data_IF_903738312669
#
_entry.id   IF_903738312669
#
_cell.length_a   1.000
_cell.length_b   1.000
_cell.length_c   1.000
_cell.angle_alpha   90.00
_cell.angle_beta   90.00
_cell.angle_gamma   90.00
#
_symmetry.space_group_name_H-M   'P 1'
#
loop_
_entity.id
_entity.type
_entity.pdbx_description
1 polymer ?
#
# COMPACT_ATOMS: atom_id res chain seq x y z
N UNK A 1 28.52 3.80 1.76
CA UNK A 1 27.05 3.81 2.78
C UNK A 1 25.85 3.20 2.59
N UNK A 2 25.26 2.98 3.94
CA UNK A 2 24.56 2.17 3.95
C UNK A 2 23.17 1.80 3.57
N UNK A 3 22.94 0.89 2.54
CA UNK A 3 21.15 0.84 1.56
C UNK A 3 20.26 0.88 2.72
N UNK A 4 19.14 1.90 2.75
CA UNK A 4 17.96 1.67 3.43
C UNK A 4 16.59 1.31 2.52
N UNK A 5 15.83 0.55 3.49
CA UNK A 5 14.58 0.16 3.01
C UNK A 5 13.52 0.54 3.78
N UNK A 6 12.78 1.61 3.39
CA UNK A 6 11.51 1.76 4.59
C UNK A 6 10.13 1.17 3.90
N UNK A 7 9.22 0.65 5.35
CA UNK A 7 8.37 0.02 4.98
C UNK A 7 6.98 0.67 6.08
N UNK A 8 6.20 1.56 5.63
CA UNK A 8 5.01 1.85 6.11
C UNK A 8 4.10 0.96 6.47
N UNK A 9 3.89 0.71 7.52
CA UNK A 9 2.82 -0.50 8.00
C UNK A 9 3.38 -1.52 8.24
N UNK A 10 4.57 -1.70 8.64
CA UNK A 10 5.79 -3.02 8.85
C UNK A 10 5.86 -2.97 10.42
N UNK A 11 4.46 -2.82 11.26
CA UNK A 11 4.55 -3.66 12.29
C UNK A 11 3.50 -4.96 12.35
N UNK A 12 2.94 -5.19 11.22
CA UNK A 12 1.84 -6.31 10.78
C UNK A 12 1.92 -6.46 9.70
N UNK A 13 0.90 -7.93 8.94
CA UNK A 13 0.25 -8.24 8.01
C UNK A 13 1.59 -8.01 7.10
N UNK A 14 0.94 -7.34 5.56
CA UNK A 14 1.86 -7.87 4.39
C UNK A 14 3.10 -7.23 4.59
N UNK A 15 3.05 -5.94 5.05
CA UNK A 15 4.41 -4.91 5.39
C UNK A 15 5.50 -5.36 6.25
N UNK A 16 4.83 -6.27 7.55
CA UNK A 16 5.94 -7.37 8.59
C UNK A 16 6.24 -8.29 7.32
N UNK A 17 5.31 -8.92 6.63
CA UNK A 17 6.04 -9.86 6.29
C UNK A 17 6.89 -9.53 4.70
N UNK A 18 6.45 -8.17 4.04
CA UNK A 18 7.65 -8.26 3.17
C UNK A 18 9.07 -7.84 3.75
N UNK A 19 8.95 -7.50 5.01
CA UNK A 19 10.64 -7.00 5.61
C UNK A 19 11.50 -7.96 5.66
N UNK A 20 10.73 -9.57 5.87
CA UNK A 20 11.81 -10.98 5.65
C UNK A 20 12.53 -11.27 4.43
N UNK A 21 11.81 -10.77 3.46
CA UNK A 21 12.08 -10.70 1.98
C UNK A 21 13.40 -9.88 1.27
N UNK A 22 13.58 -8.54 2.42
CA UNK A 22 14.87 -7.48 1.58
C UNK A 22 15.92 -8.31 2.28
N UNK A 23 16.81 -7.48 1.40
CA UNK A 23 18.43 -7.91 1.28
C UNK A 23 18.92 -7.36 2.93
N UNK A 24 19.27 -8.71 3.62
CA UNK A 24 20.08 -8.56 4.92
C UNK A 24 21.17 -7.66 5.09
N UNK A 25 21.32 -6.86 4.01
CA UNK A 25 22.89 -6.33 4.69
C UNK A 25 22.01 -4.68 4.03
N UNK A 26 20.89 -4.61 3.66
CA UNK A 26 20.11 -3.34 3.93
C UNK A 26 19.50 -2.92 5.59
N UNK A 27 19.79 -1.71 5.86
CA UNK A 27 18.87 -1.29 7.08
C UNK A 27 17.61 -1.35 6.74
N UNK A 28 16.96 -1.62 7.81
CA UNK A 28 14.81 -1.76 7.72
C UNK A 28 14.73 -1.12 8.34
N UNK A 29 13.71 0.19 7.97
CA UNK A 29 12.91 0.78 8.54
C UNK A 29 11.52 0.40 8.64
N UNK A 30 10.79 0.18 9.58
CA UNK A 30 9.69 -0.23 9.56
C UNK A 30 8.84 0.79 10.08
N UNK A 31 7.79 1.36 9.73
CA UNK A 31 7.20 2.50 10.24
C UNK A 31 5.55 2.08 10.60
N UNK A 32 4.60 2.74 11.44
CA UNK A 32 3.37 2.40 11.87
C UNK A 32 2.94 3.28 13.35
N UNK A 33 1.69 3.58 13.73
CA UNK A 33 1.39 4.15 14.75
C UNK A 33 1.37 3.76 16.13
N UNK A 34 1.44 2.53 15.72
CA UNK A 34 1.50 1.75 17.40
C UNK A 34 3.51 0.87 17.24
N UNK A 35 4.38 1.73 18.40
CA UNK A 35 5.46 1.61 18.53
C UNK A 35 5.76 -0.02 19.10
N UNK A 36 4.46 -0.62 20.25
CA UNK A 36 4.84 -1.94 20.98
C UNK A 36 4.78 -2.95 19.60
N UNK A 37 3.56 -2.98 18.72
CA UNK A 37 3.74 -3.30 17.46
C UNK A 37 4.72 -3.59 16.43
N UNK A 38 5.43 -2.24 16.03
CA UNK A 38 6.94 -2.44 15.91
C UNK A 38 7.83 -3.01 16.26
N UNK A 39 7.77 -2.26 17.44
CA UNK A 39 8.99 -3.08 18.60
C UNK A 39 8.95 -4.60 18.84
N UNK A 40 7.67 -5.47 18.92
CA UNK A 40 7.57 -6.39 18.60
C UNK A 40 8.04 -7.67 17.03
N UNK A 41 7.39 -6.99 16.18
CA UNK A 41 8.09 -6.94 14.73
C UNK A 41 9.40 -6.57 14.51
N UNK A 42 9.95 -5.78 14.96
CA UNK A 42 11.54 -5.68 14.58
C UNK A 42 12.60 -6.75 15.93
N UNK A 43 11.75 -7.21 16.86
CA UNK A 43 12.30 -8.18 17.51
C UNK A 43 12.21 -9.57 16.59
N UNK A 44 11.37 -9.66 16.07
CA UNK A 44 11.04 -11.00 15.57
C UNK A 44 11.99 -11.27 13.86
N UNK A 45 12.61 -9.81 13.59
CA UNK A 45 12.77 -9.77 12.34
C UNK A 45 14.35 -9.51 12.57
N UNK A 46 15.10 -9.21 13.37
CA UNK A 46 16.44 -9.21 14.41
C UNK A 46 16.45 -10.68 14.46
N UNK A 47 16.10 -11.61 15.11
CA UNK A 47 16.09 -13.12 15.48
C UNK A 47 16.17 -13.68 13.77
N UNK A 48 15.62 -13.08 12.57
CA UNK A 48 15.95 -13.54 11.30
C UNK A 48 17.26 -13.09 11.29
N UNK A 49 17.92 -12.35 11.24
CA UNK A 49 19.18 -11.53 10.98
C UNK A 49 19.17 -10.44 10.35
N UNK A 50 17.71 -9.68 10.39
CA UNK A 50 17.66 -8.53 9.87
C UNK A 50 18.23 -7.08 10.47
N UNK A 51 19.07 -5.68 9.93
CA UNK A 51 19.43 -4.86 11.18
C UNK A 51 17.70 -3.82 10.77
N UNK A 52 17.19 -3.56 11.87
CA UNK A 52 15.50 -2.97 11.91
C UNK A 52 15.59 -2.02 12.86
N UNK A 53 14.98 -0.83 12.09
CA UNK A 53 14.76 0.61 13.36
C UNK A 53 13.19 0.67 13.01
N UNK A 54 12.58 0.66 14.34
CA UNK A 54 11.10 0.89 14.57
C UNK A 54 10.94 2.47 14.44
N UNK A 55 9.84 3.07 13.73
CA UNK A 55 9.51 4.33 14.04
C UNK A 55 7.86 4.70 13.90
N UNK A 56 7.27 5.69 14.95
CA UNK A 56 5.96 5.59 14.79
C UNK A 56 6.04 6.99 13.60
N UNK A 57 4.83 6.57 13.32
CA UNK A 57 4.72 6.84 11.97
C UNK A 57 3.22 7.35 11.45
N UNK A 58 2.15 8.58 11.24
CA UNK A 58 0.63 8.19 10.78
C UNK A 58 1.36 9.00 9.29
N UNK A 59 0.95 7.94 8.55
CA UNK A 59 0.91 8.39 7.25
C UNK A 59 0.06 9.55 6.50
N UNK A 60 -1.15 9.46 7.19
CA UNK A 60 -2.16 10.72 7.16
C UNK A 60 -1.76 11.90 7.74
N UNK A 61 -0.56 12.14 8.25
CA UNK A 61 0.14 13.05 8.55
C UNK A 61 1.74 13.66 7.68
N UNK A 62 1.40 14.81 6.69
CA UNK A 62 2.43 14.84 6.21
C UNK A 62 3.85 14.96 6.89
N UNK A 63 3.90 16.03 7.97
CA UNK A 63 4.89 16.21 8.85
C UNK A 63 5.32 14.92 9.50
N UNK A 64 4.44 13.94 9.65
CA UNK A 64 4.89 12.93 10.53
C UNK A 64 5.88 11.77 9.26
N UNK A 65 5.34 11.74 8.07
CA UNK A 65 6.04 11.47 7.15
C UNK A 65 7.46 12.42 6.48
N UNK A 66 7.34 13.36 6.58
CA UNK A 66 8.95 14.03 6.90
C UNK A 66 9.65 13.89 7.47
N UNK A 67 9.17 13.83 9.00
CA UNK A 67 10.05 13.35 9.94
C UNK A 67 10.56 11.59 9.94
N UNK A 68 9.44 10.43 9.27
CA UNK A 68 9.76 9.38 8.62
C UNK A 68 11.20 9.71 7.67
N UNK A 69 11.13 10.67 6.41
CA UNK A 69 12.20 10.46 5.83
C UNK A 69 13.47 10.79 6.40
N UNK A 70 13.38 12.32 7.62
CA UNK A 70 15.01 12.51 7.80
C UNK A 70 15.09 11.63 8.98
N UNK A 71 14.74 10.75 9.62
CA UNK A 71 14.83 9.36 10.43
C UNK A 71 15.87 8.46 9.13
N UNK A 72 15.44 8.01 8.00
CA UNK A 72 15.62 7.29 7.43
C UNK A 72 17.42 7.49 6.66
N UNK A 73 16.86 8.92 6.61
CA UNK A 73 18.53 9.61 5.68
C UNK A 73 19.63 9.56 6.58
N UNK A 74 18.97 9.60 7.83
CA UNK A 74 20.07 9.29 8.88
C UNK A 74 20.67 8.25 9.20
N UNK A 75 20.05 7.08 8.48
CA UNK A 75 20.71 5.83 8.75
C UNK A 75 21.13 5.24 7.33
N UNK A 76 20.96 5.99 6.30
CA UNK A 76 21.82 5.90 4.83
C UNK A 76 20.78 6.24 3.70
N UNK A 77 21.28 5.61 2.78
CA UNK A 77 20.71 6.01 1.38
C UNK A 77 19.43 5.21 1.34
N UNK A 78 18.38 5.88 0.85
CA UNK A 78 17.12 5.17 0.50
C UNK A 78 17.27 4.59 -0.62
N UNK A 79 17.16 2.99 -0.58
CA UNK A 79 16.66 2.35 -2.34
C UNK A 79 15.54 2.09 -2.32
N UNK A 80 14.62 1.69 -1.19
CA UNK A 80 13.51 0.99 -1.36
C UNK A 80 12.36 1.39 -0.81
N UNK A 81 11.27 2.15 -0.89
CA UNK A 81 10.06 2.12 -0.14
C UNK A 81 8.79 1.41 -0.41
N UNK A 82 8.50 0.67 0.28
CA UNK A 82 7.35 -0.01 0.75
C UNK A 82 6.52 0.29 1.52
N UNK A 83 5.37 1.13 1.05
CA UNK A 83 4.39 2.34 1.09
C UNK A 83 3.37 1.13 1.16
N UNK A 84 3.07 0.30 3.00
CA UNK A 84 1.80 -1.05 2.99
C UNK A 84 0.82 -0.23 3.85
N UNK A 85 1.15 1.13 4.73
CA UNK A 85 0.14 1.24 5.49
C UNK A 85 -0.99 1.45 4.97
N UNK A 86 -2.13 1.26 5.12
CA UNK A 86 -3.69 1.43 5.30
C UNK A 86 -5.06 0.98 6.04
N UNK A 87 -5.78 1.41 5.74
CA UNK A 87 -7.24 0.61 6.38
C UNK A 87 -8.09 -0.01 5.27
N UNK A 88 -8.85 -0.92 6.21
CA UNK A 88 -10.25 -1.72 5.39
C UNK A 88 -11.19 -1.10 6.05
N UNK A 89 -12.45 -0.96 5.24
CA UNK A 89 -13.71 -0.37 5.14
C UNK A 89 -14.79 -0.85 6.58
N UNK A 90 -13.91 -1.69 7.34
CA UNK A 90 -13.80 -2.53 8.76
C UNK A 90 -13.52 -1.56 9.84
N UNK A 91 -12.70 -0.80 9.08
CA UNK A 91 -11.92 0.04 10.42
C UNK A 91 -12.16 1.74 10.92
N UNK A 92 -12.18 2.34 9.56
CA UNK A 92 -12.59 3.43 9.49
C UNK A 92 -13.81 3.75 8.32
N UNK A 93 -14.65 4.95 8.70
CA UNK A 93 -15.37 5.76 7.77
C UNK A 93 -14.96 6.06 6.04
N UNK A 94 -15.78 6.44 5.38
CA UNK A 94 -15.13 6.78 4.30
C UNK A 94 -14.38 7.65 3.97
N UNK A 95 -14.80 8.69 4.49
CA UNK A 95 -13.33 10.18 4.67
C UNK A 95 -12.28 9.81 5.21
N UNK A 96 -12.21 8.59 6.13
CA UNK A 96 -11.25 8.29 6.99
C UNK A 96 -10.19 7.24 6.14
N UNK A 97 -10.95 6.51 5.46
CA UNK A 97 -10.47 5.79 4.36
C UNK A 97 -9.87 6.42 3.75
N UNK A 98 -10.17 7.36 2.84
CA UNK A 98 -9.81 8.32 1.55
C UNK A 98 -8.29 8.93 1.68
N UNK A 99 -8.62 9.59 3.47
CA UNK A 99 -7.82 10.42 3.82
C UNK A 99 -6.55 9.63 4.07
N UNK A 100 -6.41 8.21 4.73
CA UNK A 100 -5.31 7.57 5.00
C UNK A 100 -4.80 6.63 3.31
N UNK A 101 -5.31 6.35 2.86
CA UNK A 101 -5.26 5.38 1.93
C UNK A 101 -4.76 5.85 0.62
N UNK A 102 -5.69 7.25 0.22
CA UNK A 102 -5.23 7.93 -0.79
C UNK A 102 -4.02 9.60 -0.54
N UNK A 103 -4.32 9.92 0.34
CA UNK A 103 -3.59 11.18 0.56
C UNK A 103 -2.54 10.95 1.06
N UNK A 104 -2.24 9.59 1.93
CA UNK A 104 -0.81 9.14 2.96
C UNK A 104 -0.53 8.51 1.61
N UNK A 105 -1.00 8.20 0.82
CA UNK A 105 -0.26 7.42 -0.43
C UNK A 105 0.40 8.69 -1.05
N UNK A 106 -0.08 9.78 -1.60
CA UNK A 106 0.49 11.03 -1.98
C UNK A 106 1.85 11.31 -1.36
N UNK A 107 1.46 11.76 0.37
CA UNK A 107 2.55 12.08 1.31
C UNK A 107 4.23 10.87 1.00
N UNK A 108 3.73 9.88 0.93
CA UNK A 108 4.69 8.85 1.23
C UNK A 108 5.53 9.25 -0.13
N UNK A 109 5.28 9.56 -1.02
CA UNK A 109 5.37 9.06 -2.54
C UNK A 109 6.34 10.33 -2.85
N UNK A 110 5.47 11.66 -2.82
CA UNK A 110 6.01 12.59 -2.67
C UNK A 110 7.36 13.05 -1.81
N UNK A 111 7.62 12.92 -0.68
CA UNK A 111 8.53 13.33 0.56
C UNK A 111 9.51 12.62 0.38
N UNK A 112 9.37 10.93 0.04
CA UNK A 112 10.51 9.91 -0.28
C UNK A 112 11.18 10.17 -2.00
N UNK A 113 10.39 10.58 -2.88
CA UNK A 113 11.22 10.56 -3.95
C UNK A 113 11.67 12.18 -3.97
N UNK A 114 11.73 13.06 -3.46
CA UNK A 114 12.21 14.32 -3.33
C UNK A 114 13.75 14.21 -2.47
N UNK A 115 13.83 12.97 -2.38
CA UNK A 115 15.23 12.61 -1.35
C UNK A 115 16.02 11.33 -2.00
N UNK A 116 14.80 10.45 -2.86
CA UNK A 116 16.08 9.07 -3.44
C UNK A 116 16.45 9.85 -4.86
N UNK A 117 17.68 8.63 -4.90
CA UNK A 117 18.83 9.01 -5.86
C UNK A 117 18.26 7.96 -6.98
N UNK A 118 18.70 8.32 -8.15
CA UNK A 118 18.49 6.86 -9.06
C UNK A 118 19.10 5.80 -8.91
N UNK A 119 18.22 4.62 -9.55
CA UNK A 119 18.14 3.30 -9.28
C UNK A 119 17.14 2.83 -7.60
N UNK A 120 16.43 4.22 -7.40
CA UNK A 120 15.60 3.84 -5.92
C UNK A 120 14.29 3.59 -6.40
N UNK A 121 13.29 2.75 -5.71
CA UNK A 121 11.80 2.22 -6.07
C UNK A 121 11.11 2.35 -4.91
N UNK A 122 10.14 3.04 -4.84
CA UNK A 122 8.62 3.41 -4.43
C UNK A 122 7.31 1.91 -4.95
N UNK A 123 7.44 0.72 -4.01
CA UNK A 123 6.22 0.29 -4.14
C UNK A 123 5.09 0.45 -3.03
N UNK A 124 3.85 0.35 -3.70
CA UNK A 124 2.40 1.29 -3.19
C UNK A 124 1.65 -0.48 -3.06
N UNK A 125 1.11 -0.83 -1.86
CA UNK A 125 0.15 -1.66 -1.51
C UNK A 125 -1.24 -1.46 -1.97
N UNK A 126 -1.83 -1.47 -3.12
CA UNK A 126 -2.53 -1.32 -3.49
C UNK A 126 -4.29 -2.13 -2.82
N UNK A 127 -4.70 -3.16 -3.34
CA UNK A 127 -5.92 -4.09 -3.13
C UNK A 127 -6.89 -4.68 -4.34
N UNK A 128 -6.56 -5.86 -4.73
CA UNK A 128 -7.58 -6.23 -5.51
C UNK A 128 -9.03 -5.46 -5.99
N UNK A 129 -9.41 -4.76 -4.61
CA UNK A 129 -11.09 -3.96 -4.43
C UNK A 129 -10.83 -3.09 -5.68
N UNK A 130 -9.88 -2.15 -6.31
CA UNK A 130 -9.26 -1.83 -7.40
C UNK A 130 -9.94 -1.97 -8.41
N UNK A 131 -10.08 -2.72 -8.89
CA UNK A 131 -10.38 -3.43 -10.00
C UNK A 131 -12.09 -3.90 -10.19
N UNK A 132 -12.89 -3.45 -8.90
CA UNK A 132 -14.26 -3.75 -8.79
C UNK A 132 -15.36 -2.57 -8.86
N UNK A 133 -13.99 -1.41 -9.23
CA UNK A 133 -14.80 -0.23 -9.50
C UNK A 133 -15.43 -0.24 -11.23
N UNK A 134 -17.02 0.00 -11.61
CA UNK A 134 -17.18 0.19 -13.04
C UNK A 134 -16.31 1.05 -13.79
N UNK A 135 -15.84 1.16 -14.65
CA UNK A 135 -14.94 2.19 -15.55
C UNK A 135 -15.42 3.65 -15.24
N UNK A 136 -17.07 3.94 -15.73
CA UNK A 136 -17.70 4.75 -15.75
C UNK A 136 -17.82 5.53 -14.40
N UNK A 137 -17.30 4.69 -13.60
CA UNK A 137 -17.40 5.38 -12.02
C UNK A 137 -16.25 5.98 -11.75
N UNK A 138 -14.82 5.98 -12.45
CA UNK A 138 -13.54 6.28 -12.08
C UNK A 138 -13.74 7.34 -12.96
N UNK A 139 -13.03 8.46 -12.11
CA UNK A 139 -12.42 9.79 -12.57
C UNK A 139 -11.40 10.45 -12.64
N UNK A 140 -9.95 9.98 -13.53
CA UNK A 140 -9.19 10.71 -13.12
C UNK A 140 -8.25 12.46 -12.81
N UNK A 141 -9.73 12.88 -13.75
CA UNK A 141 -10.09 14.53 -13.28
C UNK A 141 -10.13 14.79 -11.64
N UNK A 142 -10.92 13.70 -10.88
CA UNK A 142 -11.27 13.85 -9.57
C UNK A 142 -10.05 13.35 -8.87
N UNK A 143 -9.15 12.43 -9.30
CA UNK A 143 -8.18 12.24 -8.92
C UNK A 143 -6.75 13.07 -8.82
N UNK A 144 -6.89 13.91 -10.02
CA UNK A 144 -6.03 15.02 -9.86
C UNK A 144 -5.83 16.19 -8.70
N UNK A 145 -7.58 16.18 -7.79
CA UNK A 145 -7.54 16.72 -7.39
C UNK A 145 -7.00 16.74 -5.87
N UNK A 146 -6.34 15.41 -5.75
CA UNK A 146 -5.48 14.84 -4.41
C UNK A 146 -4.28 15.70 -4.45
N UNK A 147 -3.89 16.08 -5.42
CA UNK A 147 -2.61 16.69 -5.74
C UNK A 147 -2.66 18.31 -5.21
N UNK A 148 -3.73 19.32 -5.68
CA UNK A 148 -3.71 20.36 -5.64
C UNK A 148 -5.01 21.12 -4.73
N UNK A 149 -5.98 19.98 -4.59
CA UNK A 149 -6.99 20.43 -3.70
C UNK A 149 -7.46 19.27 -2.74
N UNK A 150 -6.99 18.80 -1.76
CA UNK A 150 -7.10 17.42 -0.98
C UNK A 150 -8.69 17.36 -0.79
N UNK A 151 -8.80 18.46 -0.22
CA UNK A 151 -10.48 18.89 0.87
C UNK A 151 -11.62 18.78 -0.91
N UNK A 152 -11.15 19.26 -1.86
CA UNK A 152 -12.14 18.80 -3.25
C UNK A 152 -12.28 17.62 -3.24
N UNK A 153 -10.74 16.96 -3.44
CA UNK A 153 -11.09 15.95 -3.52
C UNK A 153 -11.80 14.52 -2.79
N UNK A 154 -11.61 14.60 -1.98
CA UNK A 154 -12.05 13.84 -0.09
C UNK A 154 -13.39 14.07 -0.40
N UNK A 155 -14.40 15.32 -0.49
CA UNK A 155 -15.56 15.81 -0.77
C UNK A 155 -16.19 15.42 -1.90
N UNK A 156 -15.58 14.96 -2.74
CA UNK A 156 -16.27 14.72 -4.53
C UNK A 156 -16.13 13.26 -4.61
N UNK A 157 -15.60 12.37 -3.75
CA UNK A 157 -14.82 11.15 -4.05
C UNK A 157 -16.27 10.67 -2.32
N UNK A 158 -16.77 11.45 -1.52
CA UNK A 158 -17.30 10.88 -0.30
C UNK A 158 -18.60 11.41 -1.24
N UNK A 159 -18.68 12.47 -1.84
CA UNK A 159 -20.42 12.28 -2.57
C UNK A 159 -21.17 11.27 -3.28
N UNK A 160 -19.58 10.61 -4.32
CA UNK A 160 -19.89 9.49 -5.01
C UNK A 160 -20.66 8.75 -4.59
N UNK A 161 -20.49 8.62 -2.99
CA UNK A 161 -20.97 7.11 -2.52
C UNK A 161 -22.04 7.49 -1.41
N UNK A 162 -22.20 8.78 -1.10
CA UNK A 162 -23.26 9.17 -0.54
C UNK A 162 -24.82 9.00 -0.74
N UNK A 163 -25.06 8.24 -2.07
CA UNK A 163 -26.51 7.55 -2.25
C UNK A 163 -26.56 6.31 -1.39
N UNK A 164 -25.73 5.37 -1.14
CA UNK A 164 -25.35 4.40 -0.53
C UNK A 164 -26.40 4.36 1.11
N UNK A 165 -26.94 3.55 1.70
CA UNK A 165 -27.60 3.91 2.87
C UNK A 165 -26.79 3.03 3.65
N UNK A 166 -26.07 1.72 3.43
CA UNK A 166 -25.13 1.00 4.05
C UNK A 166 -23.91 1.64 4.82
N UNK A 167 -23.58 2.03 5.60
CA UNK A 167 -22.24 2.64 6.43
C UNK A 167 -21.29 1.38 5.89
N UNK A 168 -20.72 0.33 5.64
CA UNK A 168 -20.41 -0.59 5.38
C UNK A 168 -20.15 -0.56 3.65
N UNK A 169 -21.12 -0.74 3.19
CA UNK A 169 -21.24 -0.55 1.86
C UNK A 169 -20.34 1.24 1.32
N UNK A 170 -20.90 1.92 1.97
CA UNK A 170 -19.85 3.51 2.00
C UNK A 170 -18.71 2.82 2.38
N UNK A 171 -18.02 2.71 3.12
CA UNK A 171 -16.36 2.67 3.43
C UNK A 171 -16.34 1.68 2.23
N UNK A 172 -16.50 0.26 1.52
CA UNK A 172 -16.41 -0.56 0.83
C UNK A 172 -15.56 0.27 -0.34
N UNK A 173 -17.13 1.23 -0.70
CA UNK A 173 -16.89 1.95 -1.74
C UNK A 173 -15.42 3.12 -2.09
N UNK A 174 -15.39 3.83 -0.97
CA UNK A 174 -14.92 4.35 -0.57
C UNK A 174 -13.43 3.93 -0.87
N UNK A 175 -13.28 2.24 -0.20
CA UNK A 175 -11.77 1.92 0.17
C UNK A 175 -11.56 1.55 -1.79
N UNK A 176 -12.48 0.69 -2.55
CA UNK A 176 -12.01 0.98 -3.54
C UNK A 176 -11.85 2.19 -4.66
N UNK A 177 -12.32 2.97 -4.42
CA UNK A 177 -12.29 4.44 -4.61
C UNK A 177 -10.40 4.63 -4.41
N UNK A 178 -9.59 4.57 -2.99
CA UNK A 178 -8.71 4.83 -2.50
C UNK A 178 -7.49 3.94 -2.71
N UNK A 179 -7.82 2.69 -3.81
CA UNK A 179 -6.94 1.30 -3.84
C UNK A 179 -6.90 1.83 -5.07
N UNK A 180 -7.93 1.95 -6.26
CA UNK A 180 -7.83 2.30 -7.85
C UNK A 180 -7.15 3.87 -7.81
N UNK A 181 -7.21 4.32 -6.96
CA UNK A 181 -6.43 5.79 -6.72
C UNK A 181 -5.44 5.15 -6.60
N UNK A 182 -4.80 4.51 -5.87
CA UNK A 182 -3.23 4.09 -5.23
C UNK A 182 -2.61 3.31 -6.53
N UNK A 183 -3.51 2.74 -7.67
CA UNK A 183 -3.12 2.53 -8.80
C UNK A 183 -2.94 3.43 -9.89
N UNK A 184 -3.68 4.34 -10.16
CA UNK A 184 -3.69 5.33 -10.97
C UNK A 184 -2.25 6.04 -10.55
N UNK A 185 -2.42 6.43 -9.32
CA UNK A 185 -1.33 7.19 -8.56
C UNK A 185 0.37 6.77 -8.51
N UNK A 186 0.30 5.67 -8.31
CA UNK A 186 1.59 4.75 -8.85
C UNK A 186 1.98 4.80 -10.15
N UNK A 187 1.36 4.80 -10.58
CA UNK A 187 1.55 4.79 -12.62
C UNK A 187 1.88 6.04 -13.04
N UNK A 188 0.98 7.22 -12.32
CA UNK A 188 1.71 8.70 -12.29
C UNK A 188 2.93 9.47 -12.17
N UNK A 189 3.08 8.62 -10.68
CA UNK A 189 4.57 9.14 -10.24
C UNK A 189 5.64 8.03 -11.02
N UNK A 190 5.32 7.18 -11.66
CA UNK A 190 6.25 6.02 -12.71
C UNK A 190 6.74 7.07 -13.57
N UNK A 191 6.04 8.16 -14.37
CA UNK A 191 6.25 8.73 -15.45
C UNK A 191 6.63 10.12 -15.10
N UNK A 192 6.67 10.32 -13.49
CA UNK A 192 6.73 11.94 -13.43
C UNK A 192 8.46 11.83 -12.79
N UNK A 193 8.69 10.29 -11.90
CA UNK A 193 9.95 10.32 -11.30
C UNK A 193 10.90 9.44 -12.44
N UNK A 194 10.56 8.58 -12.80
CA UNK A 194 11.28 7.48 -13.53
C UNK A 194 12.64 8.63 -14.54
N UNK A 195 12.49 9.76 -15.06
CA UNK A 195 13.77 10.58 -15.68
C UNK A 195 14.35 10.97 -14.66
N UNK A 196 14.19 10.58 -13.56
CA UNK A 196 15.02 11.01 -12.47
C UNK A 196 15.75 9.65 -12.31
N UNK A 197 15.26 8.31 -12.53
CA UNK A 197 15.73 7.24 -12.15
C UNK A 197 15.22 6.75 -10.80
N UNK A 198 14.43 6.97 -10.48
CA UNK A 198 13.34 6.86 -9.44
C UNK A 198 11.80 5.69 -10.27
N UNK A 199 11.54 4.27 -9.71
CA UNK A 199 10.90 3.50 -10.36
C UNK A 199 9.63 3.67 -9.80
N UNK A 200 8.49 3.71 -9.79
CA UNK A 200 7.59 3.37 -8.96
C UNK A 200 6.45 2.36 -9.63
N UNK A 201 5.96 1.30 -8.91
CA UNK A 201 4.63 0.22 -8.58
C UNK A 201 3.92 -0.19 -8.06
N UNK A 202 3.07 -0.62 -7.84
CA UNK A 202 1.94 -1.17 -7.49
C UNK A 202 2.20 -2.68 -7.31
N UNK A 203 1.37 -3.30 -6.19
CA UNK A 203 0.74 -4.47 -5.89
C UNK A 203 -0.61 -4.68 -5.32
N UNK A 204 -1.29 -5.02 -6.05
CA UNK A 204 -2.80 -5.46 -5.75
C UNK A 204 -3.22 -6.69 -5.16
N UNK A 205 -3.02 -7.00 -3.86
CA UNK A 205 -3.11 -7.98 -2.98
C UNK A 205 -4.65 -8.41 -2.90
N UNK A 206 -5.11 -9.52 -3.26
CA UNK A 206 -6.84 -10.11 -2.73
C UNK A 206 -6.64 -10.21 -1.42
N UNK A 207 -7.81 -11.17 -1.23
CA UNK A 207 -8.02 -11.58 0.35
C UNK A 207 -6.65 -12.40 1.58
N UNK A 208 -6.50 -11.90 1.95
CA UNK A 208 -5.19 -12.27 3.00
C UNK A 208 -5.38 -13.04 3.99
N UNK A 209 -4.59 -13.85 4.63
CA UNK A 209 -5.28 -14.35 5.99
C UNK A 209 -3.96 -13.28 7.05
N UNK A 210 -4.27 -11.76 6.94
CA UNK A 210 -4.40 -11.07 8.16
C UNK A 210 -5.37 -10.36 9.05
N UNK A 211 -4.40 -9.72 9.50
CA UNK A 211 -5.69 -9.29 10.96
C UNK A 211 -7.04 -8.30 10.18
N UNK A 212 -6.38 -7.83 9.43
CA UNK A 212 -7.30 -6.81 8.41
C UNK A 212 -8.20 -7.98 7.24
N UNK A 213 -7.66 -8.74 7.07
CA UNK A 213 -8.41 -10.12 5.98
C UNK A 213 -9.29 -10.54 6.39
N UNK A 214 -9.19 -11.00 7.78
CA UNK A 214 -9.59 -11.86 8.56
C UNK A 214 -11.23 -10.92 9.05
N UNK A 215 -10.69 -9.82 9.56
CA UNK A 215 -11.94 -8.56 9.32
C UNK A 215 -12.50 -8.31 8.34
N UNK A 216 -12.36 -8.41 6.97
CA UNK A 216 -13.44 -8.62 5.97
C UNK A 216 -13.95 -9.72 5.80
N UNK A 217 -13.19 -10.43 5.94
CA UNK A 217 -14.35 -12.42 5.84
C UNK A 217 -14.98 -12.34 6.74
N UNK A 218 -15.06 -11.83 8.28
CA UNK A 218 -15.98 -11.85 8.70
C UNK A 218 -17.87 -11.18 8.29
N UNK A 219 -17.36 -10.11 7.35
CA UNK A 219 -18.28 -9.08 6.91
C UNK A 219 -18.56 -9.94 5.64
N UNK A 220 -17.83 -11.09 5.13
CA UNK A 220 -18.52 -10.89 3.30
C UNK A 220 -18.66 -12.53 3.23
N UNK A 221 -18.92 -13.58 3.47
CA UNK A 221 -18.80 -14.86 3.82
C UNK A 221 -18.15 -15.50 3.15
N UNK A 222 -17.97 -16.62 2.80
CA UNK A 222 -16.96 -17.86 2.34
C UNK A 222 -17.20 -17.75 0.65
N UNK A 223 -18.07 -16.59 0.08
CA UNK A 223 -18.26 -16.33 -1.37
C UNK A 223 -16.55 -15.77 -1.59
N UNK A 224 -15.74 -15.45 -0.97
CA UNK A 224 -14.82 -14.18 -1.91
C UNK A 224 -13.68 -15.09 -2.12
N UNK A 225 -13.63 -16.26 -0.88
CA UNK A 225 -12.59 -17.32 -1.39
C UNK A 225 -13.43 -18.31 -2.71
N UNK A 226 -14.45 -18.68 -2.64
CA UNK A 226 -14.93 -19.45 -3.47
C UNK A 226 -14.63 -18.85 -5.11
N UNK A 227 -14.66 -17.50 -5.06
CA UNK A 227 -14.22 -17.03 -6.62
C UNK A 227 -12.67 -17.00 -6.94
N UNK A 228 -11.70 -17.64 -5.67
CA UNK A 228 -10.81 -17.34 -6.29
C UNK A 228 -10.14 -18.64 -6.87
N UNK A 229 -9.29 -18.68 -7.96
CA UNK A 229 -8.70 -20.24 -8.58
C UNK A 229 -7.78 -21.14 -7.91
N UNK A 230 -7.55 -20.61 -6.60
CA UNK A 230 -6.50 -21.28 -5.49
C UNK A 230 -7.73 -21.83 -4.30
N UNK A 231 -8.72 -21.30 -4.20
CA UNK A 231 -9.60 -21.63 -3.24
C UNK A 231 -9.54 -21.48 -1.83
N UNK A 232 -8.57 -20.90 -1.71
CA UNK A 232 -7.90 -20.47 -0.01
C UNK A 232 -8.05 -18.43 0.11
N UNK A 233 -7.59 -18.25 1.25
CA UNK A 233 -6.98 -16.77 1.32
C UNK A 233 -5.18 -16.86 1.36
N UNK A 234 -4.96 -15.62 0.82
CA UNK A 234 -3.31 -15.83 0.50
C UNK A 234 -2.26 -15.44 1.95
N UNK A 235 -1.44 -16.35 2.13
CA UNK A 235 -0.63 -16.11 3.14
C UNK A 235 0.26 -14.89 3.37
N UNK A 236 0.24 -14.49 4.29
CA UNK A 236 1.13 -12.96 4.31
C UNK A 236 2.49 -13.21 3.76
N UNK A 237 2.80 -14.31 4.15
CA UNK A 237 4.65 -14.32 3.44
C UNK A 237 4.61 -14.52 1.56
N UNK A 238 2.96 -14.97 0.72
CA UNK A 238 3.22 -14.88 -0.60
C UNK A 238 3.27 -13.39 -1.02
N UNK A 239 2.15 -12.59 -0.26
CA UNK A 239 2.09 -11.46 -0.33
C UNK A 239 3.33 -10.52 -0.22
N UNK A 240 4.28 -10.94 0.94
CA UNK A 240 5.62 -10.08 1.26
C UNK A 240 6.46 -10.64 0.57
N UNK A 241 6.49 -11.73 0.18
CA UNK A 241 7.72 -11.90 -1.46
C UNK A 241 7.26 -11.25 -2.68
N UNK A 242 5.89 -11.28 -3.24
CA UNK A 242 5.52 -10.02 -4.21
C UNK A 242 5.91 -9.07 -4.06
N UNK A 243 5.56 -8.58 -2.80
CA UNK A 243 5.92 -6.73 -2.84
C UNK A 243 7.25 -6.57 -2.15
N UNK A 244 7.72 -7.44 -1.97
CA UNK A 244 9.55 -7.51 -2.08
C UNK A 244 9.90 -7.59 -3.44
N UNK A 245 9.31 -8.56 -4.11
CA UNK A 245 10.42 -9.10 -5.58
C UNK A 245 9.72 -7.47 -6.57
N UNK A 246 8.83 -7.04 -6.79
CA UNK A 246 8.31 -5.53 -6.72
C UNK A 246 8.98 -4.67 -6.86
N UNK A 247 9.44 -4.73 -5.35
CA UNK A 247 10.46 -3.15 -4.92
C UNK A 247 11.80 -3.82 -4.90
N UNK A 248 12.09 -5.01 -5.71
CA UNK A 248 13.64 -5.60 -5.90
C UNK A 248 14.21 -4.18 -7.07
N UNK A 249 15.34 -3.47 -6.65
CA UNK A 249 16.03 -2.60 -7.74
C UNK A 249 16.23 -3.51 -8.67
N UNK A 250 16.71 -4.96 -8.79
CA UNK A 250 17.41 -5.34 -9.82
C UNK A 250 16.06 -6.04 -10.88
N UNK A 251 14.44 -5.20 -10.54
CA UNK A 251 13.10 -5.84 -11.65
C UNK A 251 13.70 -3.97 -12.22
N UNK A 252 14.51 -3.36 -12.63
CA UNK A 252 14.39 -1.94 -13.11
C UNK A 252 13.59 -1.55 -14.09
N UNK A 253 13.01 -2.80 -14.91
CA UNK A 253 11.92 -2.29 -15.75
C UNK A 253 10.82 -2.70 -15.20
N UNK A 254 10.54 -3.06 -14.80
CA UNK A 254 8.73 -2.90 -13.79
C UNK A 254 8.10 -1.67 -13.16
N UNK A 255 8.50 -1.33 -14.05
CA UNK A 255 7.65 0.86 -13.52
C UNK A 255 6.32 0.90 -14.27
N UNK A 256 5.27 1.60 -13.82
CA UNK A 256 4.16 1.96 -13.60
C UNK A 256 3.05 1.25 -14.09
N UNK A 257 3.01 -0.33 -13.40
CA UNK A 257 2.44 -1.10 -13.82
C UNK A 257 1.78 -1.57 -12.25
N UNK A 258 0.37 -2.03 -12.40
CA UNK A 258 0.28 -2.64 -11.12
C UNK A 258 0.15 -4.55 -10.92
N UNK A 259 0.80 -4.93 -10.06
CA UNK A 259 0.96 -6.44 -10.24
C UNK A 259 -0.63 -6.77 -9.26
N UNK A 260 -0.88 -7.56 -9.81
CA UNK A 260 -2.03 -8.47 -9.32
C UNK A 260 -1.65 -9.60 -8.72
N UNK A 261 -1.98 -9.45 -7.15
CA UNK A 261 -1.23 -11.48 -6.46
C UNK A 261 -2.35 -11.29 -5.49
N UNK A 262 -3.66 -12.05 -6.48
CA UNK A 262 -5.42 -12.38 -5.82
C UNK A 262 -5.82 -13.74 -5.67
N UNK A 263 -4.54 -14.60 -5.90
CA UNK A 263 -5.19 -16.12 -6.06
C UNK A 263 -6.32 -16.11 -7.60
N UNK A 264 -5.89 -15.44 -8.73
CA UNK A 264 -6.76 -15.18 -9.53
C UNK A 264 -8.33 -14.98 -9.31
N UNK A 265 -8.66 -14.17 -8.20
CA UNK A 265 -9.83 -13.83 -8.31
C UNK A 265 -10.68 -12.71 -9.08
N UNK A 266 -9.83 -12.07 -9.47
CA UNK A 266 -10.83 -10.49 -10.44
C UNK A 266 -10.55 -11.32 -11.81
N UNK A 267 -9.29 -11.98 -12.36
CA UNK A 267 -9.55 -12.59 -13.55
C UNK A 267 -10.34 -13.69 -14.29
N UNK A 268 -10.22 -14.28 -12.69
CA UNK A 268 -11.16 -15.60 -12.94
C UNK A 268 -12.85 -15.55 -12.90
N UNK A 269 -13.30 -14.25 -12.72
CA UNK A 269 -14.67 -13.93 -12.59
C UNK A 269 -15.33 -14.54 -13.53
N UNK A 270 -15.14 -14.19 -14.45
CA UNK A 270 -15.45 -14.51 -16.07
C UNK A 270 -15.52 -15.75 -16.42
N UNK A 271 -14.59 -16.68 -15.84
CA UNK A 271 -15.08 -18.55 -15.98
C UNK A 271 -16.07 -19.00 -15.14
N UNK A 272 -16.21 -18.02 -14.30
CA UNK A 272 -17.45 -18.54 -13.00
C UNK A 272 -18.76 -18.40 -13.57
N UNK A 273 -19.64 -19.85 -13.72
CA UNK A 273 -20.64 -19.91 -14.51
C UNK A 273 -22.31 -19.79 -13.51
#
# INVERSE_FOLDING_TARGET
>A
MCEVCVITGGGSGIGAAAARFIDKKKIIIISGRHMEKLEKAAGELEKEGHTVFPFVCDTSDRLNVEKLVRFALSKGEIKNVIHSAGVSPAMADPQKVLHINSLGTVYVNEEFSRVMKPGSVICDVASNSAYQLPSFMISHKIYELALTNEDAFLHKIARRVSFLKDPYLKSGFAYSYSKDFVRWYASRCAFEYGPRGIRVVSVSPGLIATGMGNLELSHNDDKLIAHTAEKRMGKPEELGFAVAMAADERNGYLAGVDVLVDGGEINGRKFIR
#
